data_IF_587311296067
#
_entry.id   IF_587311296067
#
_cell.length_a   1.000
_cell.length_b   1.000
_cell.length_c   1.000
_cell.angle_alpha   90.00
_cell.angle_beta   90.00
_cell.angle_gamma   90.00
#
_symmetry.space_group_name_H-M   'P 1'
#
loop_
_entity.id
_entity.type
_entity.pdbx_description
1 polymer ?
#
# COMPACT_ATOMS: atom_id res chain seq x y z
N UNK A 1 -2.61 -26.56 -1.37
CA UNK A 1 -2.31 -25.30 -0.19
C UNK A 1 -2.16 -24.03 -0.43
N UNK A 2 -1.37 -23.83 -1.19
CA UNK A 2 -0.76 -22.22 -2.30
C UNK A 2 -2.60 -21.88 -2.79
N UNK A 3 -2.85 -22.52 -3.41
CA UNK A 3 -3.59 -22.29 -4.84
C UNK A 3 -4.99 -21.30 -3.49
N UNK A 4 -5.32 -22.16 -2.49
CA UNK A 4 -6.32 -21.70 -1.47
C UNK A 4 -6.44 -20.41 -0.97
N UNK A 5 -4.85 -20.10 -0.28
CA UNK A 5 -4.81 -18.77 0.05
C UNK A 5 -4.73 -17.49 -0.84
N UNK A 6 -4.66 -18.20 -2.06
CA UNK A 6 -4.44 -16.81 -3.26
C UNK A 6 -6.16 -16.64 -3.61
N UNK A 7 -6.66 -17.49 -3.51
CA UNK A 7 -8.21 -17.23 -4.04
C UNK A 7 -8.93 -16.35 -2.50
N UNK A 8 -8.12 -16.98 -1.15
CA UNK A 8 -9.07 -16.10 -0.33
C UNK A 8 -8.63 -14.67 -0.26
N UNK A 9 -7.38 -14.41 -0.50
CA UNK A 9 -6.90 -13.06 -0.85
C UNK A 9 -7.72 -12.43 -1.64
N UNK A 10 -7.58 -12.80 -2.90
CA UNK A 10 -8.45 -12.49 -3.79
C UNK A 10 -9.66 -11.87 -3.55
N UNK A 11 -10.78 -12.64 -2.58
CA UNK A 11 -11.83 -12.49 -2.84
C UNK A 11 -11.99 -11.64 -1.67
N UNK A 12 -11.04 -11.47 -0.43
CA UNK A 12 -10.85 -10.20 0.13
C UNK A 12 -10.22 -9.09 -0.53
N UNK A 13 -9.84 -8.92 -1.41
CA UNK A 13 -9.60 -7.76 -2.30
C UNK A 13 -10.69 -7.39 -2.98
N UNK A 14 -11.36 -8.35 -3.83
CA UNK A 14 -12.51 -8.07 -4.40
C UNK A 14 -14.01 -7.44 -3.26
N UNK A 15 -14.14 -7.89 -1.95
CA UNK A 15 -15.13 -7.40 -1.27
C UNK A 15 -14.54 -6.09 -0.84
N UNK A 16 -13.34 -5.51 -0.71
CA UNK A 16 -13.05 -4.40 -0.08
C UNK A 16 -13.30 -3.05 -1.29
N UNK A 17 -12.95 -3.80 -2.63
CA UNK A 17 -13.27 -3.17 -3.71
C UNK A 17 -14.88 -2.60 -4.10
N UNK A 18 -15.62 -3.77 -3.73
CA UNK A 18 -17.23 -3.16 -3.73
C UNK A 18 -17.49 -2.62 -2.62
N UNK A 19 -17.03 -2.54 -0.76
CA UNK A 19 -17.30 -1.48 0.14
C UNK A 19 -16.83 -0.37 -0.46
N UNK A 20 -15.37 -0.02 -0.63
CA UNK A 20 -15.25 1.00 -1.00
C UNK A 20 -15.17 1.86 -2.29
N UNK A 21 -16.16 1.22 -3.19
CA UNK A 21 -16.92 2.08 -3.99
C UNK A 21 -18.52 1.91 -3.47
N UNK A 22 -19.09 1.60 -2.44
CA UNK A 22 -20.25 2.12 -2.15
C UNK A 22 -19.74 2.82 -0.62
N UNK A 23 -18.88 3.27 0.12
CA UNK A 23 -18.70 3.95 0.91
C UNK A 23 -18.03 5.61 0.52
N UNK A 24 -17.26 5.59 -0.50
CA UNK A 24 -16.36 6.97 -0.86
C UNK A 24 -17.52 7.39 -1.72
N UNK A 25 -17.61 9.02 -1.78
CA UNK A 25 -17.67 9.79 -2.25
C UNK A 25 -16.96 9.74 -3.31
N UNK A 26 -17.33 10.41 -4.81
CA UNK A 26 -16.51 10.45 -5.91
C UNK A 26 -15.63 11.57 -6.15
N UNK A 27 -14.55 11.09 -5.96
CA UNK A 27 -12.98 12.16 -5.93
C UNK A 27 -12.79 12.66 -7.29
N UNK A 28 -13.15 13.78 -7.05
CA UNK A 28 -12.75 14.70 -8.56
C UNK A 28 -11.38 14.44 -9.18
N UNK A 29 -10.84 14.20 -10.40
CA UNK A 29 -9.48 14.21 -10.99
C UNK A 29 -8.12 14.98 -10.32
N UNK A 30 -8.66 16.36 -10.26
CA UNK A 30 -7.73 16.92 -9.67
C UNK A 30 -7.48 17.02 -8.00
N UNK A 31 -8.44 16.57 -7.43
CA UNK A 31 -8.16 15.93 -5.93
C UNK A 31 -7.48 15.28 -5.69
N UNK A 32 -7.70 13.95 -6.63
CA UNK A 32 -6.94 12.46 -6.95
C UNK A 32 -5.61 12.94 -7.09
N UNK A 33 -5.32 13.54 -7.70
CA UNK A 33 -3.59 13.77 -8.80
C UNK A 33 -2.92 14.57 -7.26
N UNK A 34 -3.49 16.00 -6.66
CA UNK A 34 -3.20 16.10 -5.11
C UNK A 34 -3.20 15.34 -4.46
N UNK A 35 -3.80 14.30 -3.76
CA UNK A 35 -3.72 12.96 -2.78
C UNK A 35 -2.83 12.17 -3.33
N UNK A 36 -2.47 11.60 -4.49
CA UNK A 36 -1.11 10.56 -4.60
C UNK A 36 0.10 11.73 -4.65
N UNK A 37 -0.11 12.66 -4.95
CA UNK A 37 1.39 13.61 -5.27
C UNK A 37 1.75 13.79 -3.78
N UNK A 38 1.10 14.30 -3.37
CA UNK A 38 1.31 15.12 -2.16
C UNK A 38 1.60 14.46 -0.81
N UNK A 39 0.91 13.65 -0.66
CA UNK A 39 0.70 12.91 0.14
C UNK A 39 1.10 11.20 0.54
N UNK A 40 0.37 10.61 -0.95
CA UNK A 40 0.97 9.17 -1.09
C UNK A 40 2.23 9.20 -1.44
N UNK A 41 2.93 9.93 -2.33
CA UNK A 41 4.37 9.95 -2.71
C UNK A 41 5.36 10.11 -1.69
N UNK A 42 4.98 11.08 -0.83
CA UNK A 42 6.23 11.05 0.41
C UNK A 42 6.22 9.74 1.82
N UNK A 43 4.88 9.30 1.75
CA UNK A 43 4.89 8.07 2.50
C UNK A 43 5.30 7.00 1.70
N UNK A 44 5.38 6.95 0.48
CA UNK A 44 6.05 5.74 -0.38
C UNK A 44 7.81 6.22 -0.29
N UNK A 45 7.95 7.13 -0.36
CA UNK A 45 9.56 7.63 0.02
C UNK A 45 10.05 7.23 1.24
N UNK A 46 9.96 7.59 2.55
CA UNK A 46 9.81 7.54 3.98
C UNK A 46 9.93 6.21 4.25
N UNK A 47 8.84 5.25 3.81
CA UNK A 47 8.72 3.69 3.83
C UNK A 47 9.94 2.98 3.27
N UNK A 48 10.36 3.46 2.03
CA UNK A 48 11.57 3.31 1.18
C UNK A 48 12.54 3.49 2.08
N UNK A 49 12.89 4.47 2.76
CA UNK A 49 14.22 4.91 3.71
C UNK A 49 14.14 3.94 4.41
N UNK A 50 12.72 3.82 5.34
CA UNK A 50 13.27 3.02 6.73
C UNK A 50 13.59 1.54 6.20
N UNK A 51 12.90 0.95 5.11
CA UNK A 51 13.31 -0.18 4.38
C UNK A 51 14.85 -0.42 4.59
N UNK A 52 15.12 0.26 3.44
CA UNK A 52 16.54 0.48 3.37
C UNK A 52 17.41 0.53 4.54
N UNK A 53 17.24 1.69 5.44
CA UNK A 53 17.79 2.11 6.47
C UNK A 53 17.74 0.38 7.74
N UNK A 54 16.51 -0.40 7.75
CA UNK A 54 16.54 -1.24 8.81
C UNK A 54 16.92 -2.71 8.24
N UNK A 55 17.79 -2.85 6.55
CA UNK A 55 18.02 -3.67 6.26
C UNK A 55 19.91 -3.44 6.27
N UNK A 56 20.40 -2.42 5.85
CA UNK A 56 21.99 -1.98 6.09
C UNK A 56 22.48 -1.93 7.42
N UNK A 57 21.13 -2.15 8.87
CA UNK A 57 21.30 -1.93 10.50
C UNK A 57 21.41 -3.63 10.72
N UNK A 58 20.87 -4.28 10.01
CA UNK A 58 20.85 -5.81 10.23
C UNK A 58 22.03 -6.18 9.75
N UNK A 59 21.82 -6.20 8.31
CA UNK A 59 23.38 -6.53 7.47
C UNK A 59 24.75 -5.81 8.37
N UNK A 60 24.46 -4.65 8.81
CA UNK A 60 25.70 -4.54 9.73
C UNK A 60 26.05 -4.63 11.12
N UNK A 61 24.53 -5.38 11.74
CA UNK A 61 25.00 -6.05 13.05
C UNK A 61 25.04 -7.91 12.60
N UNK A 62 25.24 -7.90 11.95
CA UNK A 62 25.17 -9.78 11.23
C UNK A 62 26.68 -9.69 11.03
N UNK A 63 27.45 -9.01 10.68
CA UNK A 63 29.20 -8.84 10.63
C UNK A 63 29.64 -8.97 11.77
#
# INVERSE_FOLDING_TARGET
MVFLSLVLKACVFCALGILLRGTLARYRFDQLLQLSWKYFFFIWLGFCILNISFISFFDFFLI
#
